data_IF_111573434232
#
_entry.id   IF_111573434232
#
_cell.length_a   1.000
_cell.length_b   1.000
_cell.length_c   1.000
_cell.angle_alpha   90.00
_cell.angle_beta   90.00
_cell.angle_gamma   90.00
#
_symmetry.space_group_name_H-M   'P 1'
#
loop_
_entity.id
_entity.type
_entity.pdbx_description
1 polymer ?
#
# COMPACT_ATOMS: atom_id res chain seq x y z
N UNK A 1 25.38 11.41 -37.58
CA UNK A 1 26.61 11.28 -36.06
C UNK A 1 25.51 11.62 -34.65
N UNK A 2 25.45 10.64 -33.62
CA UNK A 2 24.43 10.39 -32.48
C UNK A 2 25.21 11.45 -31.77
N UNK A 3 24.10 12.75 -31.47
CA UNK A 3 24.03 13.50 -30.43
C UNK A 3 24.12 12.75 -29.05
N UNK A 4 25.15 12.39 -28.26
CA UNK A 4 25.57 11.36 -27.67
C UNK A 4 25.82 12.28 -26.06
N UNK A 5 26.54 13.63 -26.18
CA UNK A 5 27.04 14.34 -25.44
C UNK A 5 26.30 15.41 -23.85
N UNK A 6 24.54 15.16 -24.21
CA UNK A 6 23.96 15.80 -23.30
C UNK A 6 22.74 15.06 -22.30
N UNK A 7 23.08 13.62 -21.71
CA UNK A 7 22.18 13.01 -21.04
C UNK A 7 22.70 13.37 -19.59
N UNK A 8 22.05 14.16 -19.23
CA UNK A 8 22.21 13.87 -17.63
C UNK A 8 22.47 12.42 -17.11
N UNK A 9 23.92 12.74 -16.25
CA UNK A 9 24.25 11.31 -15.54
C UNK A 9 24.32 11.63 -14.06
N UNK A 10 23.54 11.15 -13.49
CA UNK A 10 23.32 10.80 -12.06
C UNK A 10 25.02 10.29 -11.60
N UNK A 11 25.84 11.62 -10.66
CA UNK A 11 26.73 11.43 -10.22
C UNK A 11 26.47 11.43 -8.66
N UNK A 12 26.99 10.09 -7.70
CA UNK A 12 26.70 10.02 -6.31
C UNK A 12 28.14 9.61 -5.65
N UNK A 13 28.39 10.43 -4.59
CA UNK A 13 29.23 10.32 -3.64
C UNK A 13 29.39 10.36 -2.40
N UNK A 14 30.12 9.30 -1.54
CA UNK A 14 30.09 9.56 -0.29
C UNK A 14 30.56 10.20 0.45
N UNK A 15 30.72 11.33 1.46
CA UNK A 15 31.39 11.91 1.96
C UNK A 15 31.09 11.81 3.56
N UNK A 16 32.10 12.09 4.16
CA UNK A 16 32.19 12.21 6.00
C UNK A 16 31.79 13.23 6.17
N UNK A 17 31.38 13.36 7.65
CA UNK A 17 30.47 14.76 8.53
C UNK A 17 31.63 15.56 8.33
N UNK A 18 32.77 15.89 8.38
CA UNK A 18 33.54 17.06 7.79
C UNK A 18 33.28 17.49 6.37
N UNK A 19 33.86 16.77 5.27
CA UNK A 19 33.51 16.88 3.81
C UNK A 19 32.10 17.82 3.78
N UNK A 20 30.98 17.04 4.45
CA UNK A 20 29.52 17.45 4.18
C UNK A 20 29.66 18.82 5.00
N UNK A 21 30.06 19.07 5.67
CA UNK A 21 29.65 20.48 6.41
C UNK A 21 30.39 21.41 5.87
N UNK A 22 31.55 20.98 5.35
CA UNK A 22 32.23 21.90 4.34
C UNK A 22 31.77 22.32 3.26
N UNK A 23 30.51 21.12 2.15
CA UNK A 23 30.38 21.57 1.31
C UNK A 23 28.68 22.30 1.31
N UNK A 24 28.34 22.33 2.38
CA UNK A 24 27.07 22.92 2.96
C UNK A 24 27.62 24.53 3.22
N UNK A 25 28.85 24.65 3.67
CA UNK A 25 28.98 26.22 3.89
C UNK A 25 29.80 26.87 2.34
N UNK A 26 30.33 26.30 1.74
CA UNK A 26 30.49 26.25 0.45
C UNK A 26 28.91 26.94 -0.50
N UNK A 27 28.26 26.17 -0.33
CA UNK A 27 26.63 26.24 -0.92
C UNK A 27 26.02 27.60 -0.47
N UNK A 28 25.85 27.91 1.07
CA UNK A 28 25.67 28.80 1.74
C UNK A 28 26.25 30.35 1.22
N UNK A 29 27.98 30.63 1.13
CA UNK A 29 29.08 31.39 0.21
C UNK A 29 28.16 31.29 -1.22
N UNK A 30 27.67 30.84 -2.04
CA UNK A 30 27.67 30.85 -2.93
C UNK A 30 26.45 31.27 -3.33
N UNK A 31 25.08 31.28 -2.46
CA UNK A 31 24.03 31.21 -2.71
C UNK A 31 23.37 30.15 -3.38
N UNK A 32 23.49 28.94 -3.49
CA UNK A 32 23.32 28.11 -4.37
C UNK A 32 23.32 26.48 -3.48
N UNK A 33 22.74 25.86 -4.41
CA UNK A 33 22.78 24.04 -3.99
C UNK A 33 24.31 23.47 -3.57
N UNK A 34 24.35 22.31 -2.72
CA UNK A 34 25.38 22.19 -3.12
C UNK A 34 26.00 20.92 -3.97
N UNK A 35 24.90 20.27 -5.23
CA UNK A 35 24.91 20.03 -6.32
C UNK A 35 26.00 21.04 -7.09
N UNK A 36 25.09 22.27 -7.08
CA UNK A 36 25.54 23.43 -7.81
C UNK A 36 27.04 23.81 -7.45
N UNK A 37 27.63 23.94 -5.81
CA UNK A 37 28.58 24.01 -6.06
C UNK A 37 29.68 23.35 -6.59
N UNK A 38 29.41 21.96 -6.04
CA UNK A 38 30.14 19.98 -6.87
C UNK A 38 30.65 20.69 -8.25
N UNK A 39 29.28 20.95 -8.90
CA UNK A 39 29.07 21.49 -10.34
C UNK A 39 29.93 22.57 -10.82
N UNK A 40 29.81 23.42 -10.09
CA UNK A 40 30.89 24.87 -10.47
C UNK A 40 32.05 24.88 -10.22
N UNK A 41 32.70 23.52 -9.58
CA UNK A 41 33.92 23.13 -8.67
C UNK A 41 34.56 22.70 -10.15
N UNK A 42 33.56 21.58 -10.26
CA UNK A 42 33.95 20.18 -11.22
C UNK A 42 34.48 21.38 -12.67
N UNK A 43 33.81 21.82 -13.00
CA UNK A 43 33.77 23.00 -14.31
C UNK A 43 35.06 24.26 -13.89
N UNK A 44 35.02 24.23 -12.86
CA UNK A 44 35.69 25.49 -13.25
C UNK A 44 37.32 25.04 -13.13
N UNK A 45 37.88 23.53 -12.04
CA UNK A 45 38.70 22.86 -12.25
C UNK A 45 38.84 22.02 -13.54
N UNK A 46 38.00 21.60 -14.10
CA UNK A 46 38.37 21.08 -15.39
C UNK A 46 38.69 22.00 -16.40
N UNK A 47 37.96 23.53 -16.52
CA UNK A 47 38.71 24.26 -17.10
C UNK A 47 39.90 24.92 -16.90
N UNK A 48 40.55 24.85 -15.81
CA UNK A 48 41.69 25.58 -15.10
C UNK A 48 43.00 24.27 -15.89
N UNK A 49 42.07 23.26 -15.68
CA UNK A 49 43.08 22.38 -16.20
C UNK A 49 43.45 22.09 -17.66
N UNK A 50 42.41 21.94 -18.64
CA UNK A 50 42.03 21.32 -19.35
C UNK A 50 41.27 22.12 -20.33
N UNK A 51 41.00 23.40 -20.50
CA UNK A 51 40.43 24.57 -20.83
C UNK A 51 39.11 23.92 -21.33
N UNK A 52 38.59 24.71 -22.74
CA UNK A 52 37.13 24.09 -23.54
C UNK A 52 37.38 22.95 -24.04
N UNK A 53 38.62 21.87 -23.61
CA UNK A 53 38.47 20.19 -24.36
C UNK A 53 37.57 19.02 -24.56
N UNK A 54 36.82 18.54 -25.52
CA UNK A 54 35.68 17.48 -25.01
C UNK A 54 36.61 16.42 -24.29
N UNK A 55 35.96 15.88 -22.80
CA UNK A 55 36.93 14.72 -22.24
C UNK A 55 36.64 13.52 -23.03
N UNK A 56 36.09 13.26 -24.39
CA UNK A 56 36.35 11.95 -24.87
C UNK A 56 37.32 12.03 -25.96
N UNK A 57 38.00 13.27 -25.74
CA UNK A 57 39.45 13.61 -26.26
C UNK A 57 40.54 13.12 -25.46
N UNK A 58 40.29 13.54 -24.41
CA UNK A 58 41.11 13.07 -23.58
C UNK A 58 41.50 10.92 -22.95
N UNK A 59 40.16 10.59 -23.18
CA UNK A 59 39.56 9.18 -22.91
C UNK A 59 40.63 8.46 -24.18
N UNK A 60 40.38 9.27 -25.82
CA UNK A 60 40.74 8.41 -26.67
C UNK A 60 42.13 8.33 -26.74
N UNK A 61 43.31 9.42 -25.83
CA UNK A 61 44.15 9.91 -25.89
C UNK A 61 44.57 10.22 -26.82
N UNK A 62 43.39 11.11 -27.41
CA UNK A 62 44.43 12.47 -28.53
C UNK A 62 44.86 13.78 -28.41
N UNK A 63 44.96 13.62 -26.55
CA UNK A 63 46.12 14.41 -26.49
C UNK A 63 46.96 14.08 -25.12
N UNK A 64 48.00 14.18 -24.84
CA UNK A 64 48.81 14.21 -23.77
C UNK A 64 48.31 14.85 -22.51
N UNK A 65 47.73 14.34 -21.70
CA UNK A 65 46.93 14.44 -20.21
C UNK A 65 48.16 15.22 -19.21
N UNK A 66 49.34 14.25 -19.49
CA UNK A 66 50.27 14.72 -18.42
C UNK A 66 51.06 16.11 -19.01
N UNK A 67 50.93 16.27 -19.79
CA UNK A 67 51.68 17.46 -20.54
C UNK A 67 50.48 19.00 -20.55
N UNK A 68 49.52 18.65 -19.96
CA UNK A 68 48.68 19.42 -19.68
C UNK A 68 48.57 20.03 -18.73
N UNK A 69 48.21 18.92 -17.51
CA UNK A 69 48.29 19.02 -15.57
C UNK A 69 49.91 19.28 -15.48
N UNK A 70 51.15 19.35 -16.12
CA UNK A 70 52.08 19.78 -15.88
C UNK A 70 52.66 21.56 -16.44
N UNK A 71 51.35 21.69 -17.13
CA UNK A 71 51.68 22.89 -17.85
C UNK A 71 52.94 22.96 -19.47
N UNK A 72 52.92 22.04 -19.74
CA UNK A 72 54.44 22.02 -20.48
C UNK A 72 53.40 22.38 -22.15
N UNK A 73 52.10 22.05 -22.01
CA UNK A 73 50.86 22.29 -22.87
C UNK A 73 50.14 23.24 -22.78
N UNK A 74 49.53 24.48 -23.61
CA UNK A 74 48.56 25.34 -23.06
C UNK A 74 47.54 24.40 -23.88
N UNK A 75 46.17 24.40 -22.53
CA UNK A 75 44.54 24.09 -23.33
C UNK A 75 44.37 24.63 -24.35
N UNK A 76 44.64 25.76 -24.77
CA UNK A 76 44.02 26.72 -25.73
C UNK A 76 44.76 26.30 -27.28
N UNK A 77 46.15 25.95 -27.27
CA UNK A 77 47.21 25.04 -28.24
C UNK A 77 46.64 23.62 -28.88
N UNK A 78 45.80 23.43 -28.24
CA UNK A 78 44.77 22.23 -28.78
C UNK A 78 44.00 22.16 -29.67
N UNK A 79 43.88 21.25 -31.04
CA UNK A 79 43.51 21.26 -32.18
C UNK A 79 41.59 21.91 -31.42
N UNK A 80 41.37 22.56 -32.55
CA UNK A 80 40.14 23.12 -31.88
C UNK A 80 38.73 21.93 -32.27
N UNK A 81 39.29 20.88 -33.66
CA UNK A 81 38.39 19.80 -33.76
C UNK A 81 38.18 18.90 -32.43
N UNK A 82 38.98 19.11 -31.30
CA UNK A 82 38.78 18.50 -30.07
C UNK A 82 38.27 19.42 -28.65
N UNK A 83 38.08 20.72 -28.77
CA UNK A 83 37.19 21.24 -28.00
C UNK A 83 35.44 21.24 -28.17
N UNK A 84 35.21 21.28 -27.21
CA UNK A 84 33.47 21.66 -27.05
C UNK A 84 33.32 22.03 -27.86
N UNK A 85 32.04 21.99 -29.12
CA UNK A 85 31.12 22.62 -29.57
C UNK A 85 31.15 23.52 -29.57
N UNK A 86 31.40 25.64 -29.66
CA UNK A 86 30.86 26.41 -28.66
C UNK A 86 29.93 26.97 -30.11
N UNK A 87 28.60 26.61 -29.62
CA UNK A 87 27.47 27.22 -30.57
C UNK A 87 26.69 28.41 -29.34
N UNK A 88 27.24 29.47 -29.57
CA UNK A 88 27.45 30.94 -29.39
C UNK A 88 27.03 31.64 -28.01
N UNK A 89 27.17 32.52 -27.29
CA UNK A 89 26.83 33.13 -26.28
C UNK A 89 25.60 32.62 -25.78
N UNK A 90 24.74 32.56 -24.72
CA UNK A 90 23.53 32.48 -23.73
C UNK A 90 23.00 33.65 -24.08
N UNK A 91 21.30 33.56 -25.42
CA UNK A 91 20.73 34.87 -25.75
C UNK A 91 20.08 35.13 -24.12
N UNK A 92 20.51 36.69 -23.71
CA UNK A 92 19.75 37.08 -23.14
C UNK A 92 18.72 37.80 -23.67
N UNK A 93 17.00 37.30 -23.16
CA UNK A 93 16.45 38.67 -23.92
C UNK A 93 16.35 39.76 -23.91
N UNK A 94 15.90 40.86 -25.30
CA UNK A 94 15.96 41.90 -24.68
C UNK A 94 14.47 42.21 -24.46
N UNK A 95 14.06 43.32 -23.72
CA UNK A 95 12.42 43.59 -23.04
C UNK A 95 12.37 44.46 -24.09
N UNK A 96 11.45 44.38 -25.09
CA UNK A 96 10.69 44.85 -25.94
C UNK A 96 10.26 44.12 -26.87
N UNK A 97 8.66 43.93 -27.00
CA UNK A 97 7.50 43.42 -27.72
C UNK A 97 7.46 42.37 -28.96
N UNK A 98 6.85 41.48 -28.53
CA UNK A 98 6.01 40.89 -28.99
C UNK A 98 6.57 39.32 -28.97
N UNK A 99 5.14 38.27 -28.32
CA UNK A 99 5.44 37.15 -28.40
C UNK A 99 6.26 36.12 -27.72
N UNK A 100 5.83 36.29 -26.22
CA UNK A 100 6.04 35.50 -25.04
C UNK A 100 6.25 34.32 -25.35
N UNK A 101 7.80 33.72 -25.89
CA UNK A 101 7.91 32.70 -25.28
C UNK A 101 8.87 32.83 -23.56
N UNK A 102 8.23 32.01 -23.20
CA UNK A 102 8.83 32.38 -21.70
C UNK A 102 9.81 31.04 -21.68
N UNK A 103 11.08 31.35 -21.21
CA UNK A 103 12.10 30.34 -21.56
C UNK A 103 11.93 29.31 -20.46
N UNK A 104 11.59 28.06 -20.99
CA UNK A 104 10.90 26.77 -19.85
C UNK A 104 12.60 27.02 -19.10
N UNK A 105 12.66 27.04 -18.14
CA UNK A 105 14.13 26.25 -17.17
C UNK A 105 13.90 24.18 -17.09
N UNK A 106 14.93 24.09 -17.59
CA UNK A 106 15.21 22.73 -18.28
C UNK A 106 15.68 22.65 -16.80
N UNK A 107 15.13 21.31 -16.14
CA UNK A 107 15.92 21.03 -14.89
C UNK A 107 15.75 21.52 -13.42
N UNK A 108 14.42 21.80 -13.16
CA UNK A 108 14.48 21.59 -11.83
C UNK A 108 13.13 20.38 -12.00
N UNK A 109 13.73 19.10 -11.73
CA UNK A 109 12.74 17.91 -11.21
C UNK A 109 11.36 18.52 -10.47
N UNK A 110 10.54 18.60 -10.94
CA UNK A 110 9.23 19.26 -10.58
C UNK A 110 9.38 18.80 -8.75
N UNK A 111 9.52 19.17 -8.05
CA UNK A 111 9.36 18.26 -6.56
C UNK A 111 7.89 17.96 -6.36
N UNK A 112 7.16 17.32 -7.08
CA UNK A 112 5.64 16.91 -7.18
C UNK A 112 5.13 16.94 -5.28
N UNK A 113 4.42 17.92 -4.95
CA UNK A 113 4.09 17.86 -3.95
C UNK A 113 3.03 16.69 -3.68
N UNK A 114 2.68 16.30 -2.60
CA UNK A 114 1.31 15.67 -2.70
C UNK A 114 0.07 16.21 -3.17
N UNK A 115 -0.09 17.18 -3.35
CA UNK A 115 -1.62 17.57 -4.18
C UNK A 115 -1.13 17.59 -5.62
N UNK A 116 -0.22 17.42 -6.23
CA UNK A 116 0.20 17.32 -7.55
C UNK A 116 0.13 15.59 -7.84
N UNK A 117 0.52 15.20 -7.07
CA UNK A 117 0.10 13.15 -7.12
C UNK A 117 -0.62 13.11 -6.96
N UNK A 118 -1.66 13.30 -6.38
CA UNK A 118 -3.08 13.34 -5.87
C UNK A 118 -4.19 13.88 -7.35
N UNK A 119 -3.58 14.21 -7.99
CA UNK A 119 -4.03 15.09 -9.24
C UNK A 119 -3.60 13.91 -10.74
N UNK A 120 -4.80 14.19 -11.46
CA UNK A 120 -4.15 13.41 -12.78
C UNK A 120 -3.27 14.38 -13.49
N UNK A 121 -2.45 13.86 -14.02
CA UNK A 121 -1.61 14.49 -15.29
C UNK A 121 -0.57 13.69 -15.79
N UNK A 122 0.82 14.28 -16.04
CA UNK A 122 1.82 13.20 -16.90
C UNK A 122 1.86 12.36 -16.16
N UNK A 123 2.39 11.00 -16.39
CA UNK A 123 3.04 9.89 -15.70
C UNK A 123 4.23 10.31 -15.49
N UNK A 124 4.70 9.83 -14.29
CA UNK A 124 5.93 10.42 -14.05
C UNK A 124 6.94 9.27 -13.79
N UNK A 125 8.01 9.05 -14.38
CA UNK A 125 9.22 8.25 -14.12
C UNK A 125 9.13 7.64 -12.86
N UNK A 126 10.14 6.82 -12.63
CA UNK A 126 10.23 5.41 -11.57
C UNK A 126 11.15 6.40 -10.64
N UNK A 127 12.42 7.09 -10.62
CA UNK A 127 12.86 8.19 -10.13
C UNK A 127 12.34 9.74 -9.43
N UNK A 128 10.99 10.45 -10.70
CA UNK A 128 10.36 10.88 -9.60
C UNK A 128 9.19 10.37 -8.61
N UNK A 129 8.61 9.22 -8.94
CA UNK A 129 7.75 8.71 -7.76
C UNK A 129 8.79 8.18 -6.71
N UNK A 130 9.65 7.52 -7.27
CA UNK A 130 10.23 7.57 -5.72
C UNK A 130 11.16 8.64 -5.15
N UNK A 131 11.38 9.73 -5.50
CA UNK A 131 11.92 10.72 -4.80
C UNK A 131 10.92 11.55 -3.96
N UNK A 132 9.12 11.55 -5.28
CA UNK A 132 8.22 11.83 -3.88
C UNK A 132 7.52 11.08 -2.88
N UNK A 133 7.62 9.88 -3.25
CA UNK A 133 7.01 8.99 -2.18
C UNK A 133 8.77 8.74 -0.67
N UNK A 134 9.82 9.14 -0.70
CA UNK A 134 10.48 9.24 -0.19
C UNK A 134 10.92 10.07 1.08
N UNK A 135 10.36 11.82 -0.30
CA UNK A 135 10.02 12.99 0.81
C UNK A 135 8.79 13.06 1.53
N UNK A 136 7.65 12.22 0.87
CA UNK A 136 6.25 12.67 1.56
C UNK A 136 5.71 11.66 1.83
N UNK A 137 5.93 10.57 1.38
CA UNK A 137 5.61 9.50 2.94
C UNK A 137 4.33 9.97 3.42
N UNK A 138 3.22 9.44 3.40
CA UNK A 138 2.25 9.73 4.75
C UNK A 138 1.47 8.57 4.81
N UNK A 139 0.62 8.10 5.87
CA UNK A 139 -0.92 7.18 5.54
C UNK A 139 -1.93 8.19 5.14
N UNK A 140 -1.49 9.15 4.52
CA UNK A 140 -2.82 9.85 3.88
C UNK A 140 -2.44 10.43 1.94
N UNK A 141 -0.88 10.07 1.63
CA UNK A 141 -0.64 10.11 0.57
C UNK A 141 -1.28 9.14 -0.61
N UNK A 142 -2.04 9.86 -1.62
CA UNK A 142 -2.76 9.62 -2.36
C UNK A 142 -2.05 10.02 -4.02
N UNK A 143 -1.48 8.99 -4.58
CA UNK A 143 -1.42 8.63 -6.25
C UNK A 143 -1.87 9.00 -6.74
N UNK A 144 -2.50 9.77 -8.07
CA UNK A 144 -3.47 9.46 -8.95
C UNK A 144 -3.08 8.26 -10.18
N UNK A 145 -3.63 7.70 -10.60
CA UNK A 145 -3.78 6.11 -11.51
C UNK A 145 -2.99 7.03 -12.75
N UNK A 146 -3.06 7.62 -13.29
CA UNK A 146 -2.53 8.29 -14.78
C UNK A 146 -1.33 8.78 -14.29
N UNK A 147 -0.29 9.22 -13.07
CA UNK A 147 0.94 8.99 -12.56
C UNK A 147 1.77 8.23 -12.79
N UNK A 148 1.04 6.79 -12.91
CA UNK A 148 2.33 5.65 -12.47
C UNK A 148 1.86 4.81 -14.01
N UNK A 149 2.30 4.94 -14.80
CA UNK A 149 2.35 3.92 -16.02
C UNK A 149 2.77 2.40 -15.68
N UNK A 150 2.16 1.47 -16.33
CA UNK A 150 2.15 -0.35 -16.10
C UNK A 150 3.16 -0.51 -15.61
N UNK A 151 4.49 0.28 -16.56
CA UNK A 151 5.79 -0.52 -17.04
C UNK A 151 6.40 0.10 -16.04
N UNK A 152 6.53 1.30 -15.40
CA UNK A 152 7.44 1.84 -14.66
C UNK A 152 7.88 1.49 -13.47
N UNK A 153 7.27 0.69 -12.51
CA UNK A 153 7.44 0.20 -11.11
C UNK A 153 8.51 -1.11 -11.45
N UNK A 154 9.49 -0.40 -10.44
CA UNK A 154 10.68 -1.57 -10.78
C UNK A 154 10.78 -2.43 -9.53
N UNK A 155 11.59 -3.54 -9.56
CA UNK A 155 11.69 -4.25 -8.55
C UNK A 155 12.19 -3.60 -7.50
N UNK A 156 11.50 -2.52 -6.33
CA UNK A 156 12.28 -2.44 -5.34
C UNK A 156 10.85 -2.57 -4.36
N UNK A 157 10.75 -3.64 -3.53
CA UNK A 157 9.49 -3.99 -2.54
C UNK A 157 8.98 -2.93 -1.31
N UNK A 158 9.78 -1.97 -1.06
CA UNK A 158 9.38 -0.87 -0.23
C UNK A 158 8.86 0.61 -0.72
N UNK A 159 9.54 0.35 -1.93
CA UNK A 159 9.32 2.09 -2.56
C UNK A 159 8.07 1.72 -3.86
N UNK A 160 7.79 0.10 -4.15
CA UNK A 160 6.56 -0.15 -4.80
C UNK A 160 5.07 -0.31 -4.34
N UNK A 161 5.34 -0.86 -3.13
CA UNK A 161 4.11 -0.84 -2.21
C UNK A 161 3.73 0.21 -1.91
N UNK A 162 4.28 0.95 -1.37
CA UNK A 162 3.94 2.39 -1.03
C UNK A 162 3.54 3.48 -2.10
N UNK A 163 3.99 3.15 -3.58
CA UNK A 163 2.86 3.79 -4.02
C UNK A 163 1.96 2.93 -4.50
N UNK A 164 1.84 1.44 -4.83
CA UNK A 164 0.83 1.02 -5.19
C UNK A 164 -0.32 1.19 -4.18
N UNK A 165 -0.05 1.46 -3.01
CA UNK A 165 -0.85 1.98 -1.72
C UNK A 165 -1.57 3.32 -1.95
N UNK A 166 -0.83 4.06 -2.08
CA UNK A 166 -1.17 5.92 -2.70
C UNK A 166 -1.73 5.80 -4.44
N UNK A 167 -1.80 4.50 -4.88
CA UNK A 167 -2.90 4.49 -5.99
C UNK A 167 -4.23 3.95 -5.39
N UNK A 168 -4.27 3.02 -4.88
CA UNK A 168 -5.16 2.46 -3.89
C UNK A 168 -6.43 3.58 -3.54
N UNK A 169 -5.48 4.53 -2.51
CA UNK A 169 -5.71 5.50 -1.65
C UNK A 169 -6.78 6.49 -2.89
N UNK A 170 -6.17 6.55 -3.51
CA UNK A 170 -6.63 7.63 -4.72
C UNK A 170 -8.23 7.12 -5.20
N UNK A 171 -8.58 5.60 -4.79
CA UNK A 171 -9.41 5.26 -6.10
C UNK A 171 -10.84 5.16 -4.83
N UNK A 172 -10.70 4.57 -3.70
CA UNK A 172 -11.08 3.76 -3.12
C UNK A 172 -10.61 4.18 -1.68
N UNK A 173 -11.90 4.16 -0.63
CA UNK A 173 -12.12 3.64 0.80
C UNK A 173 -11.46 2.61 1.58
N UNK A 174 -12.19 1.67 0.77
CA UNK A 174 -12.39 -0.12 1.49
C UNK A 174 -11.21 -0.59 0.16
N UNK A 175 -10.89 -1.23 0.95
CA UNK A 175 -9.80 -1.86 0.28
C UNK A 175 -9.94 -3.97 0.73
N UNK A 176 -10.07 -4.37 -0.23
CA UNK A 176 -10.11 -6.06 -0.45
C UNK A 176 -9.11 -6.86 -0.71
N UNK A 177 -8.15 -8.03 -0.72
CA UNK A 177 -7.54 -8.23 -1.07
C UNK A 177 -7.80 -8.82 -2.98
N UNK A 178 -8.79 -9.28 -3.32
CA UNK A 178 -8.95 -9.08 -4.94
C UNK A 178 -8.48 -7.70 -5.54
N UNK A 179 -8.67 -6.49 -4.81
CA UNK A 179 -8.62 -5.37 -5.32
C UNK A 179 -6.75 -5.19 -5.45
N UNK A 180 -5.82 -5.38 -4.33
CA UNK A 180 -4.89 -5.21 -4.06
C UNK A 180 -4.59 -6.51 -5.17
N UNK A 181 -4.84 -7.77 -5.22
CA UNK A 181 -4.25 -8.69 -6.36
C UNK A 181 -4.08 -8.19 -7.70
N UNK A 182 -5.32 -7.27 -8.50
CA UNK A 182 -5.81 -6.66 -9.27
C UNK A 182 -4.59 -5.76 -9.82
N UNK A 183 -4.42 -5.31 -8.66
CA UNK A 183 -3.02 -3.72 -9.18
C UNK A 183 -1.85 -4.33 -8.92
N UNK A 184 -1.29 -5.73 -8.27
CA UNK A 184 -0.28 -5.97 -8.34
C UNK A 184 -0.08 -6.88 -10.00
N UNK A 185 -1.11 -7.20 -10.01
CA UNK A 185 -1.53 -7.75 -11.85
C UNK A 185 -0.95 -6.30 -12.81
N UNK A 186 -1.87 -5.88 -12.79
CA UNK A 186 -1.67 -4.26 -13.38
C UNK A 186 0.02 -4.07 -13.56
N UNK A 187 0.14 -3.27 -12.59
CA UNK A 187 1.61 -2.67 -12.38
C UNK A 187 2.72 -3.62 -12.56
N UNK A 188 2.80 -4.76 -12.08
CA UNK A 188 4.27 -5.58 -12.30
C UNK A 188 4.24 -7.17 -13.04
N UNK A 189 3.14 -7.10 -13.46
CA UNK A 189 3.18 -8.15 -14.59
C UNK A 189 4.46 -8.52 -16.04
N UNK A 190 4.54 -7.11 -16.27
CA UNK A 190 6.02 -6.83 -16.93
C UNK A 190 6.92 -6.98 -16.70
N UNK A 191 7.07 -7.60 -15.16
CA UNK A 191 8.27 -8.07 -14.54
C UNK A 191 8.27 -9.72 -14.65
N UNK A 192 6.97 -9.98 -14.87
CA UNK A 192 7.10 -11.27 -14.97
C UNK A 192 7.70 -12.43 -16.32
N UNK A 193 8.59 -12.77 -16.33
CA UNK A 193 9.47 -13.32 -17.30
C UNK A 193 9.87 -15.27 -17.39
N UNK A 194 8.64 -15.70 -16.73
CA UNK A 194 8.74 -17.00 -15.95
C UNK A 194 8.01 -17.40 -17.46
N UNK A 195 8.03 -19.11 -18.18
CA UNK A 195 7.46 -19.53 -18.42
C UNK A 195 6.13 -19.70 -17.66
N UNK A 196 5.89 -19.89 -17.16
CA UNK A 196 4.26 -20.05 -16.37
C UNK A 196 4.00 -18.92 -15.82
N UNK A 197 3.18 -18.11 -16.51
CA UNK A 197 2.83 -16.72 -15.76
C UNK A 197 1.91 -16.91 -14.63
N UNK A 198 0.86 -17.71 -14.34
CA UNK A 198 0.18 -17.47 -13.04
C UNK A 198 1.02 -17.90 -11.87
N UNK A 199 1.78 -18.87 -11.96
CA UNK A 199 2.96 -19.02 -11.33
C UNK A 199 3.62 -17.84 -10.53
N UNK A 200 4.30 -17.15 -11.88
CA UNK A 200 4.58 -15.65 -11.60
C UNK A 200 3.61 -14.52 -11.13
N UNK A 201 2.49 -14.86 -11.32
CA UNK A 201 2.03 -14.04 -10.67
C UNK A 201 1.34 -14.05 -9.04
N UNK A 202 1.49 -15.00 -9.22
CA UNK A 202 0.68 -15.63 -7.45
C UNK A 202 2.47 -15.30 -6.78
N UNK A 203 3.57 -15.65 -7.45
CA UNK A 203 4.55 -15.20 -6.50
C UNK A 203 5.13 -13.92 -6.70
N UNK A 204 4.13 -13.25 -7.33
CA UNK A 204 4.11 -11.74 -7.09
C UNK A 204 3.94 -10.79 -6.42
N UNK A 205 2.10 -11.93 -6.22
CA UNK A 205 1.29 -11.04 -5.15
C UNK A 205 1.61 -11.50 -4.01
N UNK A 206 2.00 -13.34 -3.54
CA UNK A 206 2.70 -13.40 -2.34
C UNK A 206 3.90 -12.35 -1.54
N UNK A 207 4.46 -11.65 -2.46
CA UNK A 207 5.40 -10.80 -2.16
C UNK A 207 5.49 -9.81 -1.87
N UNK A 208 4.25 -8.97 -2.35
CA UNK A 208 3.62 -7.21 -2.57
C UNK A 208 2.74 -7.54 -1.56
N UNK A 209 1.59 -8.60 -1.27
CA UNK A 209 0.66 -8.31 -0.90
C UNK A 209 0.77 -7.94 0.50
N UNK A 210 1.55 -8.32 1.51
CA UNK A 210 1.80 -8.04 2.83
C UNK A 210 2.15 -6.91 3.47
N UNK A 211 3.22 -6.62 1.88
CA UNK A 211 4.09 -5.05 2.04
C UNK A 211 2.88 -3.85 1.66
N UNK A 212 1.94 -4.00 0.84
CA UNK A 212 1.10 -3.16 0.48
C UNK A 212 0.15 -2.72 1.98
N UNK A 213 -0.37 -3.85 2.23
CA UNK A 213 -1.68 -4.21 3.57
C UNK A 213 -1.27 -3.52 5.11
N UNK A 214 0.29 -3.52 5.13
CA UNK A 214 1.17 -2.63 5.93
C UNK A 214 0.78 -1.31 6.07
N UNK A 215 0.20 -0.45 4.58
CA UNK A 215 -0.05 0.60 4.55
C UNK A 215 -1.68 1.30 4.80
N UNK A 216 -2.47 0.18 5.12
CA UNK A 216 -3.63 0.67 5.30
C UNK A 216 -4.02 -0.03 6.99
N UNK A 217 -6.00 0.99 7.43
CA UNK A 217 -5.86 0.71 8.42
C UNK A 217 -6.86 -1.04 9.01
N UNK A 218 -6.52 -2.27 9.01
CA UNK A 218 -7.41 -3.37 9.27
C UNK A 218 -8.49 -2.89 10.32
N UNK A 219 -9.80 -3.46 9.04
CA UNK A 219 -10.77 -4.30 9.57
C UNK A 219 -10.92 -4.06 11.14
N UNK A 220 -12.05 -3.58 12.22
CA UNK A 220 -11.91 -3.89 12.97
C UNK A 220 -12.30 -5.40 14.01
N UNK A 221 -12.33 -5.94 12.84
CA UNK A 221 -12.32 -7.99 12.94
C UNK A 221 -11.60 -7.91 11.65
N UNK A 222 -10.55 -8.45 11.88
CA UNK A 222 -9.09 -8.56 11.68
C UNK A 222 -9.43 -10.04 10.12
N UNK A 223 -10.07 -10.51 10.81
CA UNK A 223 -10.71 -11.93 10.10
C UNK A 223 -11.44 -11.66 8.99
N UNK A 224 -11.73 -10.88 8.44
CA UNK A 224 -12.35 -10.36 7.16
C UNK A 224 -11.56 -9.85 6.18
N UNK A 225 -10.31 -9.70 6.61
CA UNK A 225 -9.58 -9.26 5.46
C UNK A 225 -9.49 -8.42 4.64
N UNK A 226 -10.85 -7.44 5.06
CA UNK A 226 -10.95 -5.74 4.51
C UNK A 226 -9.82 -5.28 5.58
N UNK A 227 -9.78 -3.73 4.72
CA UNK A 227 -8.85 -2.79 5.49
C UNK A 227 -9.38 -1.73 4.32
N UNK A 228 -8.85 -0.52 5.35
CA UNK A 228 -9.50 1.01 5.39
C UNK A 228 -7.92 1.78 4.44
N UNK A 229 -8.17 2.25 3.74
CA UNK A 229 -7.25 3.23 3.27
C UNK A 229 -6.61 4.09 4.29
N UNK A 230 -7.14 4.92 5.14
CA UNK A 230 -6.77 5.82 6.25
C UNK A 230 -7.69 5.50 7.46
N UNK A 231 -7.33 6.07 8.59
CA UNK A 231 -8.05 6.20 9.57
C UNK A 231 -9.39 7.11 9.46
N UNK A 232 -9.31 8.16 7.95
CA UNK A 232 -10.45 8.78 8.39
C UNK A 232 -11.77 7.92 7.48
N UNK A 233 -11.36 7.05 6.98
CA UNK A 233 -11.73 6.12 5.72
C UNK A 233 -12.65 4.95 6.83
N UNK A 234 -11.63 4.33 7.45
CA UNK A 234 -12.52 4.00 8.55
C UNK A 234 -13.66 4.57 9.42
N UNK A 235 -13.40 5.87 9.87
CA UNK A 235 -13.81 6.04 11.09
C UNK A 235 -15.55 6.92 10.25
N UNK A 236 -15.06 7.42 9.10
CA UNK A 236 -16.77 7.79 7.80
C UNK A 236 -17.17 6.43 7.68
N UNK A 237 -17.10 5.26 7.59
CA UNK A 237 -17.62 4.26 7.30
C UNK A 237 -18.27 3.47 8.59
N UNK A 238 -17.71 3.71 9.62
CA UNK A 238 -18.05 2.90 10.71
C UNK A 238 -19.35 2.79 11.08
N UNK A 239 -20.25 4.15 10.94
CA UNK A 239 -21.87 3.73 11.00
C UNK A 239 -22.30 3.00 10.25
N UNK A 240 -22.09 3.11 8.85
CA UNK A 240 -22.52 2.01 7.99
C UNK A 240 -22.26 0.56 8.23
N UNK A 241 -20.87 0.56 8.69
CA UNK A 241 -20.24 -1.16 9.25
C UNK A 241 -21.24 -1.61 10.31
N UNK A 242 -21.42 -0.73 11.28
CA UNK A 242 -21.85 -0.84 12.41
C UNK A 242 -23.86 -1.82 11.96
N UNK A 243 -23.56 -0.94 11.29
CA UNK A 243 -25.71 -0.78 11.11
C UNK A 243 -25.64 -2.07 10.13
N UNK A 244 -24.71 -2.35 9.10
CA UNK A 244 -25.04 -2.66 8.59
C UNK A 244 -24.78 -4.86 8.90
N UNK A 245 -23.75 -4.79 10.06
CA UNK A 245 -23.62 -5.70 10.58
C UNK A 245 -24.88 -6.41 11.80
N UNK A 246 -25.03 -4.95 12.15
CA UNK A 246 -26.62 -5.27 13.21
C UNK A 246 -27.58 -5.79 12.07
N UNK A 247 -27.92 -5.02 11.18
CA UNK A 247 -28.82 -5.68 10.31
C UNK A 247 -28.62 -7.56 9.94
N UNK A 248 -27.45 -7.41 9.29
CA UNK A 248 -27.03 -9.06 9.48
C UNK A 248 -27.61 -10.10 10.73
N UNK A 249 -26.97 -9.45 11.29
CA UNK A 249 -27.34 -10.29 12.91
C UNK A 249 -28.84 -10.15 12.98
N UNK A 250 -29.55 -9.55 13.03
CA UNK A 250 -31.46 -9.85 12.72
C UNK A 250 -31.76 -10.78 11.41
N UNK A 251 -31.23 -10.79 10.63
CA UNK A 251 -31.50 -11.25 9.20
C UNK A 251 -30.71 -13.08 9.12
N UNK A 252 -29.96 -12.94 9.86
CA UNK A 252 -29.31 -14.43 10.30
C UNK A 252 -29.24 -15.19 11.67
N UNK A 253 -30.52 -14.49 12.28
CA UNK A 253 -30.64 -14.95 13.82
C UNK A 253 -31.33 -16.32 13.62
N UNK A 254 -31.48 -17.05 12.91
CA UNK A 254 -31.80 -18.16 12.60
C UNK A 254 -30.70 -19.06 12.29
N UNK A 255 -29.51 -19.11 12.06
CA UNK A 255 -28.46 -19.98 12.09
C UNK A 255 -27.48 -19.96 13.45
N UNK A 256 -28.08 -19.50 14.46
CA UNK A 256 -28.08 -19.65 15.84
C UNK A 256 -28.92 -21.08 16.32
N UNK A 257 -29.88 -21.87 15.02
CA UNK A 257 -30.74 -23.05 15.71
C UNK A 257 -30.95 -23.50 14.93
N UNK A 258 -30.57 -24.93 14.59
CA UNK A 258 -30.33 -25.42 13.33
C UNK A 258 -31.80 -25.60 12.26
N UNK A 259 -33.25 -25.97 13.43
CA UNK A 259 -34.26 -26.84 12.83
C UNK A 259 -34.31 -25.28 12.39
N UNK A 260 -34.62 -24.02 12.93
CA UNK A 260 -34.82 -22.91 12.56
C UNK A 260 -34.51 -22.43 11.10
N UNK A 261 -32.92 -22.42 11.12
CA UNK A 261 -32.32 -22.33 10.00
C UNK A 261 -32.83 -22.90 8.63
N UNK A 262 -33.07 -24.27 9.01
CA UNK A 262 -33.33 -25.62 8.18
C UNK A 262 -34.96 -25.09 7.53
N UNK A 263 -35.79 -24.76 8.18
CA UNK A 263 -37.12 -24.30 7.92
C UNK A 263 -37.34 -22.98 7.21
N UNK A 264 -36.37 -22.41 7.29
CA UNK A 264 -35.96 -21.09 6.47
C UNK A 264 -35.40 -21.64 5.18
N UNK A 265 -34.10 -22.34 5.27
CA UNK A 265 -33.41 -22.38 3.39
C UNK A 265 -33.38 -23.66 3.00
N UNK A 266 -33.99 -24.95 3.65
CA UNK A 266 -34.31 -26.28 3.39
C UNK A 266 -35.27 -26.82 3.38
N UNK A 267 -36.57 -26.23 3.65
CA UNK A 267 -38.09 -27.10 4.00
C UNK A 267 -38.33 -28.15 2.87
N UNK A 268 -38.72 -29.35 3.48
CA UNK A 268 -39.66 -30.47 2.67
C UNK A 268 -38.38 -31.01 2.18
N UNK A 269 -36.93 -30.84 2.04
CA UNK A 269 -36.09 -31.94 2.19
C UNK A 269 -35.00 -32.54 2.86
N UNK A 270 -34.51 -33.91 2.27
CA UNK A 270 -33.93 -34.98 3.57
C UNK A 270 -32.37 -33.99 3.93
N UNK A 271 -31.76 -33.60 4.95
CA UNK A 271 -30.85 -32.75 5.48
C UNK A 271 -29.85 -33.70 4.62
N UNK A 272 -29.27 -33.08 4.10
CA UNK A 272 -27.62 -33.40 3.92
C UNK A 272 -26.19 -33.20 3.98
N UNK A 273 -25.24 -33.26 3.96
CA UNK A 273 -24.13 -32.79 4.80
C UNK A 273 -24.03 -31.51 4.26
N UNK A 274 -24.28 -31.18 2.78
CA UNK A 274 -23.72 -29.93 2.33
C UNK A 274 -24.93 -28.78 3.01
N UNK A 275 -25.70 -29.43 3.64
CA UNK A 275 -26.60 -28.39 3.88
C UNK A 275 -26.47 -27.97 5.39
N UNK A 276 -26.00 -28.88 6.76
CA UNK A 276 -25.28 -28.76 7.55
C UNK A 276 -23.80 -28.11 7.24
N UNK A 277 -22.83 -27.80 6.61
CA UNK A 277 -22.06 -26.96 5.88
C UNK A 277 -22.10 -25.68 5.67
N UNK A 278 -23.56 -25.31 4.84
CA UNK A 278 -24.02 -24.09 4.62
C UNK A 278 -24.78 -23.51 5.92
N UNK A 279 -25.04 -23.98 6.73
CA UNK A 279 -25.68 -23.52 8.52
C UNK A 279 -24.43 -23.44 9.19
N UNK A 280 -23.60 -24.00 9.36
CA UNK A 280 -22.37 -23.93 10.16
C UNK A 280 -21.58 -23.02 9.31
N UNK A 281 -21.74 -22.38 7.96
CA UNK A 281 -21.06 -21.22 7.50
C UNK A 281 -21.51 -19.94 7.93
N UNK A 282 -22.97 -20.13 7.81
CA UNK A 282 -23.92 -19.35 8.70
C UNK A 282 -23.69 -18.62 10.11
N UNK A 283 -23.58 -19.79 10.71
CA UNK A 283 -23.19 -19.77 12.30
C UNK A 283 -21.66 -18.98 12.27
N UNK A 284 -20.58 -19.23 11.37
CA UNK A 284 -19.44 -18.65 11.29
C UNK A 284 -19.55 -17.41 11.56
N UNK A 285 -20.47 -16.95 10.26
CA UNK A 285 -20.41 -15.50 9.89
C UNK A 285 -21.21 -14.30 11.36
N UNK A 286 -22.20 -15.21 11.65
CA UNK A 286 -23.21 -14.57 12.83
C UNK A 286 -21.97 -14.51 13.96
N UNK A 287 -21.33 -15.57 13.90
CA UNK A 287 -20.11 -15.11 15.02
C UNK A 287 -19.32 -14.16 14.62
N UNK A 288 -18.61 -14.12 13.62
CA UNK A 288 -18.00 -13.22 13.28
C UNK A 288 -18.62 -11.52 13.05
N UNK A 289 -19.70 -11.34 12.62
CA UNK A 289 -20.41 -10.00 13.32
C UNK A 289 -20.18 -9.55 14.05
N UNK A 290 -20.81 -10.61 15.43
CA UNK A 290 -20.57 -10.37 17.06
C UNK A 290 -18.69 -9.88 17.08
N UNK A 291 -18.05 -10.66 16.39
CA UNK A 291 -16.41 -10.00 16.82
C UNK A 291 -16.30 -8.42 16.27
N UNK A 292 -17.42 -8.38 15.26
CA UNK A 292 -16.66 -7.07 14.68
C UNK A 292 -17.50 -5.66 15.69
N UNK A 293 -18.36 -6.24 15.95
CA UNK A 293 -19.04 -5.35 17.03
C UNK A 293 -18.25 -5.02 18.03
N UNK A 294 -18.25 -6.19 18.75
CA UNK A 294 -17.51 -6.24 19.80
C UNK A 294 -15.66 -5.22 19.81
N UNK A 295 -15.26 -6.00 19.29
CA UNK A 295 -13.83 -5.25 18.56
C UNK A 295 -14.20 -3.27 18.91
N UNK A 296 -15.44 -2.94 17.75
CA UNK A 296 -15.62 -2.06 17.84
C UNK A 296 -16.23 -0.96 19.36
N UNK A 297 -16.61 -2.01 20.34
CA UNK A 297 -17.12 -1.24 21.41
C UNK A 297 -16.57 -1.82 22.38
N UNK A 298 -15.14 -2.20 22.56
CA UNK A 298 -13.83 -2.43 23.18
C UNK A 298 -12.89 -1.51 22.87
N UNK A 299 -12.62 -0.77 21.66
CA UNK A 299 -11.59 -0.21 21.27
C UNK A 299 -12.21 1.42 21.31
N UNK A 300 -11.27 1.88 22.14
CA UNK A 300 -12.09 3.37 22.76
C UNK A 300 -11.91 4.33 21.71
N UNK A 301 -10.77 4.73 20.58
CA UNK A 301 -10.95 5.20 19.51
C UNK A 301 -12.40 5.03 18.71
N UNK A 302 -13.00 4.03 18.46
CA UNK A 302 -13.86 3.85 17.41
C UNK A 302 -15.32 3.58 18.09
N UNK A 303 -15.24 3.61 19.74
CA UNK A 303 -16.15 4.02 20.45
C UNK A 303 -16.42 5.38 20.65
N UNK A 304 -15.11 6.35 20.44
CA UNK A 304 -15.73 7.80 20.68
C UNK A 304 -15.81 8.46 19.13
N UNK A 305 -15.56 8.01 18.46
CA UNK A 305 -16.08 7.86 16.85
C UNK A 305 -17.35 7.71 16.37
N UNK A 306 -18.00 6.38 17.17
CA UNK A 306 -19.50 5.96 16.97
C UNK A 306 -20.42 6.72 18.09
N UNK A 307 -19.96 7.35 19.15
CA UNK A 307 -20.93 8.56 19.95
C UNK A 307 -21.02 9.62 19.30
N UNK A 308 -19.90 10.07 18.26
CA UNK A 308 -20.01 11.67 17.45
C UNK A 308 -20.79 11.73 16.22
N UNK A 309 -21.48 9.99 15.69
CA UNK A 309 -21.81 9.93 14.81
C UNK A 309 -23.38 9.91 14.58
N UNK A 310 -23.75 10.00 13.56
CA UNK A 310 -25.34 9.92 13.35
C UNK A 310 -25.93 8.63 13.30
N UNK A 311 -25.01 7.73 14.10
CA UNK A 311 -25.78 6.06 13.86
C UNK A 311 -27.55 6.40 14.41
N UNK A 312 -28.33 5.84 14.07
CA UNK A 312 -29.82 5.69 14.15
C UNK A 312 -29.69 4.98 15.58
N UNK A 313 -30.26 5.19 16.87
CA UNK A 313 -30.66 4.04 17.39
C UNK A 313 -31.84 4.16 18.68
N UNK A 314 -32.76 3.57 19.04
CA UNK A 314 -34.03 3.19 19.73
C UNK A 314 -34.12 5.03 20.83
N UNK A 315 -35.15 5.18 21.23
CA UNK A 315 -34.94 5.79 22.51
C UNK A 315 -34.69 5.47 23.99
N UNK A 316 -34.80 4.19 23.80
CA UNK A 316 -34.57 3.45 25.15
C UNK A 316 -32.68 3.19 25.67
N UNK A 317 -31.67 4.02 24.39
CA UNK A 317 -30.60 4.09 24.63
C UNK A 317 -30.00 5.40 25.02
N UNK A 318 -28.98 5.57 25.27
CA UNK A 318 -28.47 6.55 26.30
C UNK A 318 -27.56 7.95 25.04
N UNK A 319 -26.77 6.60 24.34
CA UNK A 319 -25.64 6.40 23.29
C UNK A 319 -25.25 5.68 22.11
N UNK A 320 -25.01 5.85 21.02
CA UNK A 320 -24.66 4.55 19.94
C UNK A 320 -24.17 4.02 20.74
N UNK A 321 -23.17 3.94 21.40
CA UNK A 321 -21.91 2.94 22.08
C UNK A 321 -22.46 1.96 23.51
N UNK A 322 -23.49 2.58 23.76
CA UNK A 322 -24.81 2.07 24.58
C UNK A 322 -25.31 0.76 23.84
N UNK A 323 -26.37 2.11 22.85
CA UNK A 323 -27.19 0.50 21.78
C UNK A 323 -25.76 -0.37 21.25
N UNK A 324 -25.12 -0.19 20.56
CA UNK A 324 -24.42 -1.35 20.04
C UNK A 324 -23.87 -2.58 21.23
N UNK A 325 -23.10 -2.12 22.20
CA UNK A 325 -22.96 -2.74 23.25
C UNK A 325 -23.98 -3.89 23.79
N UNK A 326 -25.31 -3.14 23.75
CA UNK A 326 -26.28 -3.87 24.23
C UNK A 326 -26.93 -4.98 23.17
N UNK A 327 -26.68 -4.52 21.54
CA UNK A 327 -27.14 -5.30 20.52
C UNK A 327 -25.87 -6.90 20.47
N UNK A 328 -24.68 -6.17 21.04
CA UNK A 328 -23.41 -7.16 20.90
C UNK A 328 -23.98 -8.58 21.95
N UNK A 329 -23.90 -7.46 23.33
CA UNK A 329 -24.22 -8.80 24.04
C UNK A 329 -25.66 -9.42 24.05
N UNK A 330 -26.51 -8.99 23.52
CA UNK A 330 -27.83 -9.69 23.40
C UNK A 330 -27.60 -10.97 21.90
N UNK A 331 -27.05 -10.22 21.05
CA UNK A 331 -26.46 -11.40 20.17
C UNK A 331 -25.56 -12.06 20.27
N UNK A 332 -25.00 -12.18 21.68
CA UNK A 332 -23.66 -13.01 22.10
C UNK A 332 -24.03 -14.51 22.96
N UNK A 333 -25.38 -13.80 23.40
CA UNK A 333 -26.08 -14.74 24.26
C UNK A 333 -27.18 -15.53 23.83
N UNK A 334 -27.48 -14.92 22.30
CA UNK A 334 -28.04 -15.93 21.41
C UNK A 334 -27.41 -16.91 21.10
N UNK A 335 -26.46 -16.85 20.60
CA UNK A 335 -25.12 -17.36 20.03
C UNK A 335 -24.63 -18.25 20.91
N UNK A 336 -24.76 -17.84 22.21
CA UNK A 336 -24.18 -18.64 23.35
C UNK A 336 -25.26 -20.48 23.73
N UNK A 337 -26.18 -20.31 22.51
CA UNK A 337 -27.27 -21.53 23.00
C UNK A 337 -26.99 -22.36 21.72
N UNK A 338 -26.57 -21.75 20.58
CA UNK A 338 -26.10 -22.58 19.99
C UNK A 338 -25.34 -23.97 20.11
N UNK A 339 -25.61 -25.03 19.06
CA UNK A 339 -25.05 -25.92 19.56
C UNK A 339 -23.32 -26.13 19.62
N UNK A 340 -22.83 -26.17 20.67
CA UNK A 340 -21.66 -26.46 21.39
C UNK A 340 -20.36 -26.75 20.39
N UNK A 341 -20.70 -27.80 20.15
CA UNK A 341 -19.98 -28.47 18.40
C UNK A 341 -19.95 -28.06 17.16
N UNK A 342 -21.39 -27.34 16.82
CA UNK A 342 -21.44 -26.58 15.58
C UNK A 342 -20.54 -25.21 15.61
N UNK A 343 -20.73 -24.82 17.17
CA UNK A 343 -19.58 -23.26 17.20
C UNK A 343 -18.14 -23.76 17.23
N UNK A 344 -17.72 -24.70 17.94
CA UNK A 344 -16.35 -25.24 17.87
C UNK A 344 -15.86 -25.23 15.69
N UNK A 345 -16.60 -26.36 15.23
CA UNK A 345 -16.64 -26.26 13.67
C UNK A 345 -16.41 -24.89 13.39
N UNK A 346 -17.65 -23.84 13.94
CA UNK A 346 -17.31 -22.70 12.45
C UNK A 346 -16.29 -22.03 13.34
N UNK A 347 -15.48 -21.69 14.50
CA UNK A 347 -14.60 -20.99 15.05
C UNK A 347 -12.99 -21.98 14.33
N UNK A 348 -12.94 -23.30 14.43
CA UNK A 348 -12.26 -23.80 13.92
C UNK A 348 -11.78 -24.41 12.47
N UNK A 349 -12.48 -24.47 11.65
CA UNK A 349 -13.21 -25.03 10.35
C UNK A 349 -13.24 -23.68 9.25
N UNK A 350 -13.87 -22.69 9.74
CA UNK A 350 -14.54 -22.09 8.85
C UNK A 350 -13.98 -20.91 8.83
N UNK A 351 -13.73 -20.44 10.14
CA UNK A 351 -13.14 -18.84 10.44
C UNK A 351 -11.39 -19.24 11.19
N UNK A 352 -11.02 -20.50 11.17
CA UNK A 352 -9.38 -21.11 11.07
C UNK A 352 -8.89 -19.96 12.74
N UNK A 353 -9.30 -19.57 13.39
CA UNK A 353 -9.52 -18.90 14.49
C UNK A 353 -8.11 -19.63 15.48
N UNK A 354 -6.85 -18.33 15.35
CA UNK A 354 -5.99 -19.14 16.61
C UNK A 354 -6.96 -18.77 18.23
N UNK A 355 -6.66 -19.65 19.11
CA UNK A 355 -6.23 -19.69 20.65
C UNK A 355 -7.16 -18.65 21.09
N UNK A 356 -6.34 -17.81 20.89
CA UNK A 356 -6.24 -16.13 21.42
C UNK A 356 -7.87 -15.08 20.73
N UNK A 357 -8.21 -15.48 19.82
CA UNK A 357 -9.81 -15.13 19.15
C UNK A 357 -10.69 -15.71 19.74
N UNK A 358 -10.54 -17.29 19.87
CA UNK A 358 -11.17 -18.31 20.50
C UNK A 358 -12.12 -17.40 21.58
N UNK A 359 -13.61 -17.13 21.00
CA UNK A 359 -14.32 -16.20 22.31
C UNK A 359 -15.03 -17.69 23.82
N UNK A 360 -15.20 -17.25 24.71
CA UNK A 360 -15.33 -18.25 25.78
C UNK A 360 -16.56 -19.13 25.32
N UNK A 361 -17.64 -18.54 24.50
CA UNK A 361 -18.57 -19.56 24.22
C UNK A 361 -18.33 -20.70 22.95
N UNK A 362 -17.14 -20.13 22.63
CA UNK A 362 -16.34 -21.10 21.18
C UNK A 362 -15.55 -22.29 21.77
N UNK A 363 -15.39 -21.90 23.29
CA UNK A 363 -14.63 -22.67 24.40
C UNK A 363 -15.35 -23.91 25.17
N UNK A 364 -15.23 -25.09 24.36
CA UNK A 364 -16.41 -26.17 25.07
C UNK A 364 -15.59 -26.73 26.28
N UNK A 365 -16.58 -26.29 27.04
CA UNK A 365 -16.21 -26.97 28.75
C UNK A 365 -16.68 -28.32 28.65
N UNK A 366 -17.50 -28.97 27.67
CA UNK A 366 -18.45 -29.99 28.00
C UNK A 366 -17.71 -31.01 26.52
N UNK A 367 -17.90 -30.52 25.48
CA UNK A 367 -17.38 -30.96 24.38
C UNK A 367 -15.93 -31.47 23.82
N UNK A 368 -14.82 -31.36 24.60
CA UNK A 368 -13.54 -31.61 24.46
C UNK A 368 -13.03 -32.79 24.65
N UNK A 369 -13.26 -33.63 25.69
CA UNK A 369 -13.23 -34.85 26.19
C UNK A 369 -12.44 -35.60 25.23
N UNK A 370 -13.24 -36.25 23.64
CA UNK A 370 -13.12 -36.66 22.86
C UNK A 370 -11.64 -36.28 21.65
N UNK A 371 -11.44 -35.13 21.66
CA UNK A 371 -10.47 -34.80 20.22
C UNK A 371 -9.13 -34.07 20.98
N UNK A 372 -9.42 -33.89 22.17
CA UNK A 372 -7.84 -33.45 23.44
C UNK A 372 -6.51 -34.21 22.86
N UNK A 373 -6.80 -35.15 21.76
CA UNK A 373 -5.63 -36.22 21.67
C UNK A 373 -4.71 -35.99 20.48
N UNK A 374 -5.96 -34.66 19.23
CA UNK A 374 -4.74 -34.29 18.41
C UNK A 374 -5.32 -33.74 16.94
N UNK A 375 -5.16 -32.91 17.02
CA UNK A 375 -6.33 -32.66 15.38
C UNK A 375 -5.96 -33.77 14.26
N UNK A 376 -6.37 -34.60 13.55
CA UNK A 376 -6.52 -35.57 12.57
C UNK A 376 -7.40 -35.60 11.97
N UNK A 377 -8.86 -35.11 12.22
CA UNK A 377 -10.20 -35.48 11.64
C UNK A 377 -10.07 -34.09 10.65
N UNK A 378 -10.76 -34.99 9.50
CA UNK A 378 -10.59 -34.24 8.01
C UNK A 378 -12.60 -33.00 8.17
N UNK A 379 -12.60 -31.89 7.58
CA UNK A 379 -13.69 -31.58 7.93
C UNK A 379 -14.89 -32.30 7.41
N UNK A 380 -14.75 -33.06 6.39
CA UNK A 380 -16.08 -33.67 6.33
C UNK A 380 -16.47 -34.54 7.93
N UNK A 381 -15.38 -35.49 8.57
CA UNK A 381 -15.51 -36.01 9.79
C UNK A 381 -16.35 -34.85 10.39
N UNK A 382 -15.62 -33.93 10.84
CA UNK A 382 -16.33 -32.73 11.52
C UNK A 382 -17.77 -32.66 11.43
N UNK A 383 -18.25 -32.20 10.58
CA UNK A 383 -19.19 -31.91 9.64
C UNK A 383 -20.30 -33.12 9.38
N UNK A 384 -20.37 -34.61 9.73
CA UNK A 384 -20.54 -35.72 9.69
C UNK A 384 -21.00 -35.68 11.58
N UNK A 385 -19.86 -35.30 12.34
CA UNK A 385 -20.43 -35.29 13.62
C UNK A 385 -21.37 -34.01 14.37
N UNK A 386 -21.32 -32.95 13.43
CA UNK A 386 -22.21 -32.11 13.72
C UNK A 386 -23.71 -32.78 13.42
N UNK A 387 -23.43 -33.24 12.14
CA UNK A 387 -25.28 -33.74 11.38
C UNK A 387 -25.71 -34.69 13.11
N UNK A 388 -24.59 -35.66 13.08
CA UNK A 388 -25.04 -36.66 14.04
C UNK A 388 -25.83 -35.43 15.43
N UNK A 389 -25.76 -34.58 15.65
CA UNK A 389 -25.96 -34.01 17.22
C UNK A 389 -27.20 -33.24 17.19
N UNK A 390 -27.20 -32.66 15.55
CA UNK A 390 -28.50 -31.62 15.36
C UNK A 390 -29.99 -32.57 14.57
N UNK A 391 -29.12 -33.29 13.89
CA UNK A 391 -30.49 -34.09 13.80
C UNK A 391 -30.71 -35.89 14.47
#
# INVERSE_FOLDING_TARGET
MNDAGTRDVQVSTAMNQVEKGELEKLADVYDCSQSAVVRHLVDERYNELFGEIHPDALDRHDVDEDALVLGEVDPDDVDDSLKMDGDGPAQVPAADGGVSAQPQPSSYSPTYTPSDLAKSGPALSWDELKNAVDRYWSDELEIHPDRVEPETLKNNQGVTAKILAGVIRSETDAVSSPLIEKYIEEYLSHQIRRADYESGLQYKINQYEPLIRQHFVTHPNEDEGRQYTTPDALENELPRLVRLTIADLEENIAAVNFDTWRKTNVDGTTVTIQDIRNWVEDLAEFRSNIATLSAVTNNEELRDVLMGSDLEYGDDYYDPAHYVSSVTRDRLQSYGSADTFARYVASHTFLDLDDDRILEQDRPSVAVTKFETGDTATEREQLEAVAKKVT
#
